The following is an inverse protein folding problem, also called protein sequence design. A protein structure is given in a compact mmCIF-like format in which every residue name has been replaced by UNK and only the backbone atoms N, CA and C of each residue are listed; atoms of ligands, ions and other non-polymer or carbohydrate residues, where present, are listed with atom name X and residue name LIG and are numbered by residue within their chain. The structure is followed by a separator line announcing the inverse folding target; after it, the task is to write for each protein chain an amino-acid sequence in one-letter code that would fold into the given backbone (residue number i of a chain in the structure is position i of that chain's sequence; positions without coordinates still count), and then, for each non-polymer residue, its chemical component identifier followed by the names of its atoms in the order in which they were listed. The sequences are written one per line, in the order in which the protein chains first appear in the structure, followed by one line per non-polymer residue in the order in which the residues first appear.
data_IF_779588453229
#
_entry.id   IF_779588453229
#
_cell.length_a   1.000
_cell.length_b   1.000
_cell.length_c   1.000
_cell.angle_alpha   90.00
_cell.angle_beta   90.00
_cell.angle_gamma   90.00
#
_symmetry.space_group_name_H-M   'P 1'
#
loop_
_entity.id
_entity.type
_entity.pdbx_description
1 polymer ?
#
# COMPACT_ATOMS: atom_id res chain seq x y z
N UNK A 1 -37.86 40.47 -20.12
CA UNK A 1 -36.84 39.90 -18.88
C UNK A 1 -35.51 40.06 -19.19
N UNK A 2 -34.81 40.53 -19.11
CA UNK A 2 -33.75 41.76 -19.32
C UNK A 2 -32.72 40.52 -18.81
N UNK A 3 -32.29 39.85 -19.47
CA UNK A 3 -30.91 38.81 -19.52
C UNK A 3 -30.01 39.67 -19.95
N UNK A 4 -30.01 40.81 -20.89
CA UNK A 4 -29.02 41.37 -21.39
C UNK A 4 -28.12 42.55 -20.76
N UNK A 5 -28.65 42.95 -19.13
CA UNK A 5 -27.83 44.36 -19.08
C UNK A 5 -26.70 44.26 -17.89
N UNK A 6 -25.71 42.52 -17.87
CA UNK A 6 -24.93 43.08 -17.03
C UNK A 6 -23.82 43.92 -17.54
N UNK A 7 -23.38 45.19 -16.04
CA UNK A 7 -22.74 45.61 -16.94
C UNK A 7 -20.85 44.91 -17.30
N UNK A 8 -20.35 45.26 -18.38
CA UNK A 8 -19.14 44.50 -18.68
C UNK A 8 -17.91 44.52 -18.10
N UNK A 9 -18.15 45.04 -16.98
CA UNK A 9 -16.73 45.08 -16.09
C UNK A 9 -17.20 43.57 -14.93
N UNK A 10 -18.48 43.32 -14.73
CA UNK A 10 -19.21 42.18 -14.50
C UNK A 10 -18.80 40.80 -14.98
N UNK A 11 -19.45 41.10 -16.18
CA UNK A 11 -19.26 40.05 -17.35
C UNK A 11 -18.01 39.24 -17.06
N UNK A 12 -17.29 40.23 -17.37
CA UNK A 12 -15.48 40.05 -17.59
C UNK A 12 -14.71 39.94 -15.59
N UNK A 13 -15.73 39.72 -14.54
CA UNK A 13 -15.36 39.46 -13.12
C UNK A 13 -15.73 38.02 -13.22
N UNK A 14 -16.73 38.04 -14.25
CA UNK A 14 -17.75 36.03 -13.70
C UNK A 14 -16.14 35.61 -14.95
N UNK A 15 -15.89 35.72 -15.83
CA UNK A 15 -15.06 34.78 -16.55
C UNK A 15 -14.08 35.06 -15.82
N UNK A 16 -13.23 35.64 -15.36
CA UNK A 16 -11.97 35.30 -14.42
C UNK A 16 -12.33 34.46 -13.14
N UNK A 17 -13.76 34.44 -12.42
CA UNK A 17 -14.05 33.70 -11.82
C UNK A 17 -14.20 32.31 -12.04
N UNK A 18 -14.80 32.44 -13.32
CA UNK A 18 -14.60 31.05 -13.64
C UNK A 18 -12.87 30.14 -13.93
N UNK A 19 -11.97 30.71 -14.44
CA UNK A 19 -10.89 30.19 -14.59
C UNK A 19 -10.20 29.91 -12.88
N UNK A 20 -10.64 31.30 -12.18
CA UNK A 20 -10.28 30.76 -11.02
C UNK A 20 -10.93 29.65 -9.84
N UNK A 21 -11.67 29.09 -10.61
CA UNK A 21 -12.47 27.89 -9.99
C UNK A 21 -12.09 26.57 -10.67
N UNK A 22 -11.50 26.64 -12.02
CA UNK A 22 -10.50 25.62 -12.83
C UNK A 22 -9.45 25.59 -12.10
N UNK A 23 -8.63 26.30 -12.03
CA UNK A 23 -7.39 26.82 -11.68
C UNK A 23 -7.31 25.94 -9.91
N UNK A 24 -8.63 26.55 -8.87
CA UNK A 24 -8.59 25.88 -7.47
C UNK A 24 -8.98 24.51 -7.60
N UNK A 25 -9.26 23.85 -8.64
CA UNK A 25 -9.62 22.23 -9.26
C UNK A 25 -8.21 21.80 -8.87
N UNK A 26 -7.44 22.14 -9.95
CA UNK A 26 -6.00 21.88 -10.26
C UNK A 26 -5.05 22.21 -8.57
N UNK A 27 -4.95 22.85 -8.29
CA UNK A 27 -4.66 23.24 -6.46
C UNK A 27 -5.37 22.30 -5.68
N UNK A 28 -6.32 22.10 -5.88
CA UNK A 28 -6.95 20.99 -4.28
C UNK A 28 -6.31 19.34 -4.72
N UNK A 29 -5.87 19.43 -6.10
CA UNK A 29 -5.33 18.15 -6.89
C UNK A 29 -3.84 17.70 -6.97
N UNK A 30 -3.04 18.80 -6.55
CA UNK A 30 -1.62 19.26 -6.51
C UNK A 30 -1.08 18.66 -5.24
N UNK A 31 -0.57 17.57 -6.03
CA UNK A 31 0.35 16.26 -5.33
C UNK A 31 2.01 16.95 -5.00
N UNK A 32 2.46 17.58 -5.81
CA UNK A 32 3.58 17.55 -6.06
C UNK A 32 4.23 18.52 -4.55
N UNK A 33 5.65 19.25 -4.70
CA UNK A 33 6.66 19.93 -3.71
C UNK A 33 6.94 20.95 -4.22
N UNK A 34 7.24 21.93 -3.91
CA UNK A 34 7.63 23.86 -4.02
C UNK A 34 8.49 23.61 -5.20
N UNK A 35 9.69 23.06 -5.58
CA UNK A 35 10.13 22.74 -6.54
C UNK A 35 9.91 22.31 -8.02
N UNK A 36 8.72 21.61 -7.92
CA UNK A 36 8.40 21.33 -8.81
C UNK A 36 7.68 22.29 -10.22
N UNK A 37 8.34 22.34 -11.54
CA UNK A 37 7.09 23.20 -12.56
C UNK A 37 6.04 23.59 -12.32
N UNK A 38 4.51 22.11 -12.02
CA UNK A 38 3.53 22.53 -11.95
C UNK A 38 3.35 23.55 -10.95
N UNK A 39 3.92 23.56 -9.66
CA UNK A 39 3.62 24.68 -8.44
C UNK A 39 3.68 25.98 -9.29
N UNK A 40 4.92 26.25 -9.53
CA UNK A 40 5.29 27.59 -10.37
C UNK A 40 4.31 27.88 -11.33
N UNK A 41 3.74 27.18 -12.18
CA UNK A 41 2.70 26.95 -13.30
C UNK A 41 1.31 27.43 -12.46
N UNK A 42 0.87 27.12 -11.67
CA UNK A 42 -0.74 27.27 -11.02
C UNK A 42 0.22 28.23 -10.01
N UNK A 43 0.91 28.78 -9.35
CA UNK A 43 1.47 30.17 -8.60
C UNK A 43 1.17 31.05 -9.57
N UNK A 44 1.95 31.02 -10.73
CA UNK A 44 1.54 32.23 -11.71
C UNK A 44 0.48 32.10 -12.55
N UNK A 45 -0.17 31.46 -12.86
CA UNK A 45 -1.97 31.34 -12.98
C UNK A 45 -2.55 32.01 -12.14
N UNK A 46 -2.51 32.24 -11.11
CA UNK A 46 -3.29 33.05 -9.85
C UNK A 46 -2.88 34.02 -10.02
N UNK A 47 -1.58 34.32 -10.09
CA UNK A 47 -0.88 35.80 -9.86
C UNK A 47 -1.58 36.27 -11.04
N UNK A 48 -1.46 35.76 -12.40
CA UNK A 48 -1.91 36.58 -13.72
C UNK A 48 -3.69 36.72 -13.47
N UNK A 49 -4.07 35.92 -12.45
CA UNK A 49 -5.83 36.24 -12.59
C UNK A 49 -5.79 37.64 -12.10
N UNK A 50 -4.97 37.96 -10.69
CA UNK A 50 -4.91 38.55 -9.65
C UNK A 50 -4.93 40.24 -10.69
N UNK A 51 -3.51 39.94 -11.75
CA UNK A 51 -3.23 41.51 -12.22
C UNK A 51 -4.29 41.45 -13.66
N UNK A 52 -5.20 40.62 -13.70
CA UNK A 52 -6.31 41.10 -14.44
C UNK A 52 -7.52 41.46 -13.96
N UNK A 53 -7.82 41.08 -12.67
CA UNK A 53 -9.07 41.95 -11.92
C UNK A 53 -8.49 43.06 -11.59
N UNK A 54 -6.70 43.82 -11.21
CA UNK A 54 -6.70 44.84 -11.36
C UNK A 54 -6.77 45.83 -12.35
N UNK A 55 -7.23 44.89 -13.44
CA UNK A 55 -6.88 46.21 -14.84
C UNK A 55 -8.42 46.22 -15.34
N UNK A 56 -9.32 45.56 -14.14
CA UNK A 56 -11.02 45.87 -14.30
C UNK A 56 -11.44 47.05 -13.89
N UNK A 57 -12.08 47.95 -14.92
CA UNK A 57 -12.52 49.40 -14.16
C UNK A 57 -13.88 49.04 -13.71
N UNK A 58 -13.84 49.80 -12.55
CA UNK A 58 -14.54 49.75 -11.55
C UNK A 58 -15.75 51.09 -12.04
N UNK A 59 -15.49 51.81 -12.43
CA UNK A 59 -16.08 53.10 -12.77
C UNK A 59 -17.06 53.70 -11.14
N UNK A 60 -16.28 53.43 -10.66
CA UNK A 60 -17.17 54.08 -8.93
C UNK A 60 -18.25 52.93 -8.44
N UNK A 61 -18.50 52.16 -9.18
CA UNK A 61 -19.89 51.21 -9.14
C UNK A 61 -19.29 50.43 -7.72
N UNK A 62 -20.06 50.10 -6.49
CA UNK A 62 -19.84 49.48 -5.58
C UNK A 62 -19.93 47.65 -5.68
N UNK A 63 -21.01 47.55 -6.81
CA UNK A 63 -21.37 46.31 -7.01
C UNK A 63 -20.27 45.32 -7.61
N UNK A 64 -19.63 46.37 -8.73
CA UNK A 64 -18.44 45.76 -9.20
C UNK A 64 -17.34 45.88 -8.41
N UNK A 65 -17.15 46.90 -8.17
CA UNK A 65 -15.87 47.11 -6.72
C UNK A 65 -16.16 45.71 -5.97
N UNK A 66 -17.18 45.17 -5.14
CA UNK A 66 -17.35 44.56 -4.83
C UNK A 66 -17.00 42.63 -5.17
N UNK A 67 -17.65 42.37 -6.35
CA UNK A 67 -17.21 41.79 -7.17
C UNK A 67 -15.93 41.29 -7.38
N UNK A 68 -15.26 42.51 -7.63
CA UNK A 68 -13.73 41.90 -7.77
C UNK A 68 -13.09 41.30 -6.40
N UNK A 69 -13.04 42.33 -5.48
CA UNK A 69 -12.31 42.20 -4.10
C UNK A 69 -12.88 40.83 -3.92
N UNK A 70 -14.12 39.86 -3.99
CA UNK A 70 -14.60 38.50 -3.46
C UNK A 70 -13.81 37.66 -4.57
N UNK A 71 -13.28 38.18 -5.98
CA UNK A 71 -12.92 36.88 -6.32
C UNK A 71 -11.32 37.38 -6.12
N UNK A 72 -10.46 38.30 -5.93
CA UNK A 72 -9.28 38.44 -5.57
C UNK A 72 -9.01 38.24 -4.19
N UNK A 73 -10.09 37.58 -3.23
CA UNK A 73 -10.00 36.68 -1.61
C UNK A 73 -10.00 35.19 -2.08
N UNK A 74 -10.75 35.21 -3.18
CA UNK A 74 -11.07 33.68 -3.55
C UNK A 74 -9.11 32.93 -4.28
N UNK A 75 -8.66 34.10 -5.20
CA UNK A 75 -7.36 34.05 -5.47
C UNK A 75 -6.36 33.81 -4.44
N UNK A 76 -6.38 34.87 -3.30
CA UNK A 76 -5.47 34.42 -2.50
C UNK A 76 -5.85 33.04 -1.42
N UNK A 77 -7.01 32.79 -1.29
CA UNK A 77 -6.87 31.81 -0.61
C UNK A 77 -6.50 30.40 -1.40
N UNK A 78 -6.89 30.53 -2.65
CA UNK A 78 -6.08 29.43 -3.39
C UNK A 78 -4.69 29.30 -2.87
N UNK A 79 -3.71 30.51 -3.10
CA UNK A 79 -2.16 30.76 -3.43
C UNK A 79 -2.04 30.29 -1.71
N UNK A 80 -2.45 30.45 -0.86
CA UNK A 80 -2.59 30.16 0.51
C UNK A 80 -2.19 28.69 0.54
N UNK A 81 -3.35 27.99 0.30
CA UNK A 81 -4.28 26.82 -0.21
C UNK A 81 -3.01 25.95 -0.91
N UNK A 82 -2.23 26.26 -1.45
CA UNK A 82 -1.39 25.72 -2.43
C UNK A 82 0.34 25.58 -1.52
N UNK A 83 0.65 27.12 -0.74
CA UNK A 83 1.61 26.95 -0.24
C UNK A 83 1.32 25.93 1.01
N UNK A 84 -0.14 25.95 1.88
CA UNK A 84 -0.12 25.04 2.71
C UNK A 84 0.15 23.63 2.44
N UNK A 85 -0.66 22.83 1.23
CA UNK A 85 -0.63 21.61 0.43
C UNK A 85 0.80 21.33 0.67
N UNK A 86 1.90 22.30 -0.09
CA UNK A 86 2.95 21.71 -0.52
C UNK A 86 4.02 21.53 1.18
N UNK A 87 3.50 22.86 2.15
CA UNK A 87 4.33 22.32 3.48
C UNK A 87 3.76 21.80 4.47
N UNK A 88 2.63 20.73 4.18
CA UNK A 88 1.74 20.25 4.89
C UNK A 88 2.54 18.37 5.81
N UNK A 89 2.60 18.36 6.86
CA UNK A 89 3.90 17.76 7.73
C UNK A 89 3.83 16.15 6.78
N UNK A 90 2.72 15.69 6.57
CA UNK A 90 2.51 14.31 5.82
C UNK A 90 2.87 14.51 4.57
N UNK A 91 2.93 15.34 3.66
CA UNK A 91 3.23 15.47 2.28
C UNK A 91 5.25 15.66 2.36
N UNK A 92 5.77 16.64 3.55
CA UNK A 92 6.92 16.53 3.80
C UNK A 92 6.87 15.33 3.97
N UNK A 93 6.66 14.31 5.16
CA UNK A 93 7.24 12.86 5.49
C UNK A 93 7.16 12.10 3.94
N UNK A 94 6.26 11.92 3.47
CA UNK A 94 6.30 11.01 1.85
C UNK A 94 7.84 11.58 1.02
N UNK A 95 7.52 12.86 1.09
CA UNK A 95 8.93 13.15 0.62
C UNK A 95 10.45 12.62 1.15
N UNK A 96 10.44 13.00 2.51
CA UNK A 96 11.49 12.13 3.00
C UNK A 96 11.45 10.73 2.70
N UNK A 97 10.60 10.08 2.84
CA UNK A 97 10.69 8.73 2.88
C UNK A 97 11.68 8.09 1.50
N UNK A 98 10.67 9.15 0.41
CA UNK A 98 11.37 8.99 -1.28
C UNK A 98 12.73 9.02 -1.21
N UNK A 99 13.08 10.02 -0.67
CA UNK A 99 14.52 10.72 -0.91
C UNK A 99 15.38 9.66 -0.44
N UNK A 100 14.66 8.58 0.66
CA UNK A 100 15.70 8.08 1.71
C UNK A 100 15.30 6.78 0.49
N UNK A 101 14.78 6.62 0.19
CA UNK A 101 14.40 5.28 -0.99
C UNK A 101 15.37 5.51 -2.13
N UNK A 102 15.80 6.91 -2.85
CA UNK A 102 16.58 7.45 -3.79
C UNK A 102 18.00 7.24 -3.75
N UNK A 103 18.25 7.52 -2.18
CA UNK A 103 19.50 7.42 -2.00
C UNK A 103 19.80 6.06 -1.22
N UNK A 104 19.37 4.73 -0.88
CA UNK A 104 19.44 3.26 -1.47
C UNK A 104 19.57 3.18 -2.41
N UNK A 105 18.65 3.58 -3.37
CA UNK A 105 18.73 2.65 -5.08
C UNK A 105 20.39 3.56 -5.64
N UNK A 106 20.56 4.47 -5.09
CA UNK A 106 21.45 5.29 -5.86
C UNK A 106 23.36 4.64 -5.23
N UNK A 107 23.38 3.61 -4.29
CA UNK A 107 24.41 3.17 -3.94
C UNK A 107 23.88 1.06 -4.86
N UNK A 108 22.84 1.21 -4.96
CA UNK A 108 22.91 -0.21 -5.72
C UNK A 108 22.26 -0.20 -7.25
N UNK A 109 22.66 0.62 -7.58
CA UNK A 109 22.20 0.72 -9.36
C UNK A 109 23.54 0.08 -9.78
N UNK A 110 24.63 1.00 -9.20
CA UNK A 110 25.98 0.65 -10.24
C UNK A 110 25.77 -0.97 -9.92
N UNK A 111 26.13 -1.33 -8.69
CA UNK A 111 26.16 -3.06 -8.96
C UNK A 111 25.49 -3.73 -9.69
N UNK A 112 24.26 -3.35 -9.68
CA UNK A 112 23.38 -3.95 -10.45
C UNK A 112 23.86 -3.71 -12.14
N UNK A 113 24.00 -2.61 -12.72
CA UNK A 113 24.63 -2.53 -13.96
C UNK A 113 26.06 -3.65 -14.39
N UNK A 114 26.62 -3.76 -12.98
CA UNK A 114 28.06 -4.17 -13.49
C UNK A 114 27.81 -6.00 -13.01
N UNK A 115 26.48 -6.40 -13.09
CA UNK A 115 25.79 -7.78 -12.49
C UNK A 115 26.38 -8.42 -11.69
N UNK A 116 26.48 -7.27 -10.30
CA UNK A 116 26.67 -7.42 -8.90
C UNK A 116 25.32 -8.19 -8.83
N UNK A 117 25.33 -8.27 -7.30
CA UNK A 117 24.30 -9.10 -6.61
C UNK A 117 23.99 -8.01 -5.53
N UNK A 118 22.52 -7.54 -4.78
CA UNK A 118 22.03 -6.85 -4.25
C UNK A 118 22.19 -7.34 -2.90
N UNK A 119 22.29 -6.81 -2.10
CA UNK A 119 22.43 -7.50 -0.56
C UNK A 119 21.09 -7.66 -0.07
N UNK A 120 20.74 -8.25 0.99
CA UNK A 120 19.81 -8.86 1.60
C UNK A 120 18.80 -7.30 2.56
N UNK A 121 20.34 -7.37 3.40
CA UNK A 121 20.15 -5.85 4.12
C UNK A 121 19.24 -4.41 2.97
N UNK A 122 19.83 -4.60 1.46
CA UNK A 122 18.72 -3.49 1.09
C UNK A 122 17.55 -3.89 0.62
N UNK A 123 17.52 -5.20 0.79
CA UNK A 123 16.03 -5.79 0.12
C UNK A 123 14.79 -5.19 1.52
N UNK A 124 15.46 -5.68 2.59
CA UNK A 124 15.06 -5.55 4.03
C UNK A 124 15.03 -3.79 4.42
N UNK A 125 15.68 -3.16 3.92
CA UNK A 125 15.43 -1.44 4.22
C UNK A 125 14.88 -1.11 3.03
N UNK A 126 14.19 -1.81 2.20
CA UNK A 126 13.48 -1.24 0.97
C UNK A 126 12.32 -1.71 1.35
N UNK A 127 12.09 -2.75 1.84
CA UNK A 127 10.32 -2.77 2.25
C UNK A 127 9.85 -2.27 3.67
N UNK A 128 11.35 -1.85 4.21
CA UNK A 128 11.08 -0.66 5.32
C UNK A 128 10.37 0.36 5.09
N UNK A 129 10.90 0.83 4.01
CA UNK A 129 10.35 2.35 3.39
C UNK A 129 8.82 1.84 2.73
N UNK A 130 8.40 0.95 1.91
CA UNK A 130 7.10 0.31 1.72
C UNK A 130 6.42 0.55 2.94
N UNK A 131 6.97 0.05 3.98
CA UNK A 131 5.41 -0.22 5.23
C UNK A 131 5.48 1.55 6.04
N UNK A 132 6.78 2.44 5.71
CA UNK A 132 6.89 3.87 6.35
C UNK A 132 5.93 4.47 5.30
N UNK A 133 6.02 4.24 4.02
CA UNK A 133 5.05 5.09 3.12
C UNK A 133 3.05 4.58 3.49
N UNK A 134 3.13 3.56 3.40
CA UNK A 134 1.97 2.76 3.82
C UNK A 134 1.45 3.40 4.83
N UNK A 135 2.31 3.86 5.95
CA UNK A 135 1.54 4.07 7.40
C UNK A 135 1.25 5.82 7.26
N UNK A 136 1.62 6.80 6.87
CA UNK A 136 2.09 8.53 6.17
C UNK A 136 0.02 8.26 6.40
N UNK A 137 0.08 9.12 7.36
CA UNK A 137 -1.39 9.49 7.61
C UNK A 137 -2.08 10.70 6.51
N UNK A 138 -3.05 10.70 5.88
CA UNK A 138 -3.58 11.54 4.83
C UNK A 138 -4.34 12.16 4.96
N UNK A 139 -5.23 11.94 6.25
CA UNK A 139 -6.74 12.46 6.90
C UNK A 139 -7.33 13.11 5.54
N UNK A 140 -7.71 12.21 4.86
CA UNK A 140 -8.39 11.90 3.82
C UNK A 140 -8.32 13.32 3.05
N UNK A 141 -7.41 13.78 2.97
CA UNK A 141 -6.92 15.01 1.77
C UNK A 141 -6.67 14.04 0.50
N UNK A 142 -6.94 14.30 -0.40
CA UNK A 142 -7.08 13.86 -1.95
C UNK A 142 -5.44 14.11 -2.61
N UNK A 143 -5.14 15.48 -2.27
CA UNK A 143 -3.45 15.63 -2.76
C UNK A 143 -2.25 14.85 -1.91
N UNK A 144 -2.61 14.59 -0.26
CA UNK A 144 -1.51 13.21 0.24
C UNK A 144 -1.91 12.32 -0.37
N UNK A 145 -3.37 11.68 -0.53
CA UNK A 145 -3.49 10.10 -1.04
C UNK A 145 -2.62 9.90 -2.48
N UNK A 146 -2.79 10.88 -3.22
CA UNK A 146 -2.34 11.03 -4.54
C UNK A 146 -0.97 10.98 -4.83
N UNK A 147 0.12 11.77 -3.49
CA UNK A 147 1.52 11.65 -3.26
C UNK A 147 2.13 10.40 -2.65
N UNK A 148 1.19 9.88 -1.72
CA UNK A 148 1.50 8.59 -1.22
C UNK A 148 1.41 7.81 -2.42
N UNK A 149 0.24 7.45 -3.44
CA UNK A 149 0.09 6.49 -4.27
C UNK A 149 0.88 6.46 -5.27
N UNK A 150 1.63 7.75 -5.79
CA UNK A 150 2.65 7.92 -6.53
C UNK A 150 3.92 7.32 -5.89
N UNK A 151 4.55 7.38 -5.04
CA UNK A 151 5.19 7.03 -4.26
C UNK A 151 5.34 5.60 -4.18
N UNK A 152 4.30 5.35 -3.81
CA UNK A 152 4.68 3.85 -2.93
C UNK A 152 4.23 3.04 -4.94
N UNK A 153 3.72 3.53 -5.53
CA UNK A 153 3.84 2.99 -6.56
C UNK A 153 4.86 2.89 -7.47
N UNK A 154 5.50 3.99 -7.62
CA UNK A 154 6.88 4.04 -8.13
C UNK A 154 8.18 2.92 -7.12
N UNK A 155 8.20 3.14 -5.92
CA UNK A 155 9.11 2.24 -5.07
C UNK A 155 8.98 0.46 -5.24
N UNK A 156 7.58 0.25 -5.24
CA UNK A 156 7.59 -0.87 -5.85
C UNK A 156 7.26 -1.59 -6.72
N UNK A 157 7.01 -0.56 -7.85
CA UNK A 157 7.85 -0.74 -8.98
C UNK A 157 9.12 -1.66 -9.02
N UNK A 158 9.91 -0.39 -8.56
CA UNK A 158 11.51 -0.71 -8.11
C UNK A 158 11.84 -2.24 -7.53
N UNK A 159 10.99 -2.56 -6.63
CA UNK A 159 11.50 -3.40 -5.70
C UNK A 159 10.98 -4.63 -6.45
N UNK A 160 10.07 -5.25 -7.22
CA UNK A 160 9.65 -5.95 -8.58
C UNK A 160 10.82 -6.27 -9.56
N UNK A 161 11.35 -5.29 -9.84
CA UNK A 161 12.07 -5.03 -10.82
C UNK A 161 13.62 -5.72 -10.24
N UNK A 162 13.89 -5.09 -8.95
CA UNK A 162 15.10 -6.10 -7.77
C UNK A 162 14.88 -7.02 -7.77
N UNK A 163 13.56 -7.74 -7.39
CA UNK A 163 13.37 -9.35 -6.47
C UNK A 163 13.06 -10.03 -7.68
N UNK A 164 12.88 -9.42 -9.17
CA UNK A 164 13.10 -10.49 -10.47
C UNK A 164 14.35 -10.66 -10.50
N UNK A 165 14.66 -9.45 -10.31
CA UNK A 165 16.50 -9.89 -10.56
C UNK A 165 17.19 -10.06 -10.23
N UNK A 166 17.01 -10.55 -8.63
CA UNK A 166 17.54 -11.57 -7.64
C UNK A 166 17.46 -13.22 -8.21
N UNK A 167 15.90 -13.44 -8.03
CA UNK A 167 15.22 -14.75 -8.53
C UNK A 167 16.00 -15.48 -9.82
N UNK A 168 16.25 -14.61 -10.23
CA UNK A 168 17.13 -15.09 -11.98
C UNK A 168 18.22 -15.27 -11.99
N UNK A 169 19.12 -14.93 -11.18
CA UNK A 169 20.54 -14.96 -10.38
C UNK A 169 20.70 -16.75 -10.18
N UNK A 170 19.35 -17.21 -9.17
CA UNK A 170 19.27 -18.53 -9.05
C UNK A 170 19.09 -19.41 -9.76
N UNK A 171 18.64 -19.33 -10.68
CA UNK A 171 18.81 -20.38 -12.07
C UNK A 171 19.41 -20.56 -13.08
N UNK A 172 20.67 -19.82 -12.90
CA UNK A 172 22.00 -20.10 -13.38
C UNK A 172 22.07 -20.00 -14.69
N UNK A 173 21.61 -18.93 -15.14
CA UNK A 173 22.18 -18.52 -16.96
C UNK A 173 23.06 -16.86 -16.62
N UNK A 174 23.63 -16.63 -17.65
CA UNK A 174 23.55 -17.35 -19.20
C UNK A 174 24.61 -18.87 -20.05
N UNK A 175 24.51 -18.80 -20.86
CA UNK A 175 24.60 -20.18 -21.40
C UNK A 175 25.96 -19.39 -22.10
N UNK A 176 27.17 -20.58 -21.55
CA UNK A 176 28.18 -19.99 -22.67
C UNK A 176 28.46 -19.40 -24.46
N UNK A 177 28.83 -18.11 -24.53
CA UNK A 177 29.00 -17.46 -25.72
C UNK A 177 29.20 -18.71 -26.88
N UNK A 178 29.97 -19.70 -26.31
CA UNK A 178 31.06 -20.59 -27.52
C UNK A 178 30.16 -21.36 -27.78
N UNK A 179 28.68 -21.82 -27.24
CA UNK A 179 28.05 -22.75 -27.56
C UNK A 179 27.10 -22.37 -29.07
N UNK A 180 26.77 -21.57 -29.53
CA UNK A 180 26.24 -20.89 -30.57
C UNK A 180 26.34 -19.63 -31.04
N UNK A 181 26.85 -19.25 -32.61
CA UNK A 181 26.66 -17.54 -32.58
C UNK A 181 25.23 -16.93 -32.23
N UNK A 182 24.15 -17.57 -32.31
CA UNK A 182 22.61 -16.97 -31.13
C UNK A 182 22.85 -16.38 -30.10
N UNK A 183 23.65 -17.25 -29.23
CA UNK A 183 23.74 -17.45 -28.23
C UNK A 183 24.24 -16.04 -27.70
N UNK A 184 25.46 -15.83 -28.07
CA UNK A 184 26.02 -14.58 -28.28
C UNK A 184 25.66 -13.19 -28.43
N UNK A 185 24.96 -13.24 -29.38
CA UNK A 185 23.97 -12.17 -30.47
C UNK A 185 22.46 -12.27 -28.72
N UNK A 186 21.95 -13.09 -28.16
CA UNK A 186 21.47 -13.04 -27.12
C UNK A 186 21.88 -12.30 -25.78
N UNK A 187 23.12 -13.12 -25.46
CA UNK A 187 23.81 -11.93 -24.56
C UNK A 187 24.02 -10.93 -24.79
N UNK A 188 24.28 -10.39 -25.74
CA UNK A 188 24.59 -8.69 -26.30
C UNK A 188 23.28 -8.28 -25.92
N UNK A 189 21.93 -8.71 -26.13
CA UNK A 189 20.14 -8.06 -25.85
C UNK A 189 20.64 -7.89 -24.79
N UNK A 190 20.89 -9.37 -23.93
CA UNK A 190 20.68 -9.09 -22.31
C UNK A 190 21.66 -8.27 -21.73
N UNK A 191 22.69 -7.85 -22.20
CA UNK A 191 23.51 -6.69 -21.61
C UNK A 191 22.79 -5.73 -21.98
N UNK A 192 22.03 -5.49 -23.04
CA UNK A 192 21.63 -4.23 -23.75
C UNK A 192 20.15 -3.82 -22.31
N UNK A 193 19.45 -4.97 -22.29
CA UNK A 193 17.97 -4.95 -21.62
C UNK A 193 18.63 -4.68 -20.15
N UNK A 194 19.69 -5.13 -19.41
CA UNK A 194 20.71 -4.75 -17.79
C UNK A 194 20.46 -3.45 -18.11
N UNK A 195 21.12 -2.52 -19.18
CA UNK A 195 20.96 -1.05 -18.99
C UNK A 195 20.04 -0.39 -19.28
N UNK A 196 18.91 -0.87 -19.84
CA UNK A 196 17.63 -0.17 -19.80
C UNK A 196 16.95 -0.59 -18.64
N UNK A 197 17.36 -1.41 -17.75
CA UNK A 197 16.79 -2.10 -16.33
C UNK A 197 17.46 -0.89 -15.33
N UNK A 198 18.71 -0.66 -15.32
CA UNK A 198 18.91 0.48 -14.25
C UNK A 198 18.52 1.83 -15.11
N UNK A 199 18.54 2.04 -16.29
CA UNK A 199 17.60 3.11 -16.60
C UNK A 199 16.64 3.05 -16.60
N UNK A 200 15.47 2.32 -16.31
CA UNK A 200 14.58 2.54 -15.95
C UNK A 200 14.41 2.65 -14.19
N UNK A 201 14.52 2.05 -13.37
CA UNK A 201 14.81 2.12 -12.22
C UNK A 201 15.25 3.71 -11.89
N UNK A 202 16.24 4.56 -12.37
CA UNK A 202 16.85 5.91 -12.39
C UNK A 202 15.47 6.55 -12.59
N UNK A 203 15.09 6.08 -13.72
CA UNK A 203 13.42 7.13 -14.47
C UNK A 203 12.40 6.79 -13.10
N UNK A 204 12.36 5.65 -12.53
CA UNK A 204 11.14 5.91 -11.62
C UNK A 204 11.39 6.41 -10.06
N UNK A 205 12.80 6.45 -10.25
CA UNK A 205 13.13 7.26 -8.68
C UNK A 205 13.64 9.04 -9.14
N UNK A 206 12.88 9.04 -10.48
CA UNK A 206 13.46 10.78 -10.52
C UNK A 206 14.94 10.73 -10.62
N UNK A 207 15.69 10.01 -10.81
CA UNK A 207 17.54 10.35 -10.64
C UNK A 207 18.36 10.59 -11.85
N UNK A 208 17.54 10.19 -12.90
CA UNK A 208 17.62 10.98 -14.71
C UNK A 208 16.25 11.95 -15.42
N UNK A 209 16.31 12.63 -15.27
CA UNK A 209 15.56 13.58 -15.64
C UNK A 209 15.50 13.55 -17.80
N UNK A 210 16.75 12.93 -18.18
CA UNK A 210 17.13 13.28 -19.31
C UNK A 210 16.21 11.86 -20.36
N UNK A 211 15.97 10.87 -19.31
CA UNK A 211 15.39 9.48 -20.02
C UNK A 211 13.97 9.93 -19.74
N UNK A 212 13.41 9.22 -21.49
CA UNK A 212 11.89 8.78 -21.55
C UNK A 212 12.02 7.87 -21.37
N UNK A 213 9.99 7.38 -20.75
CA UNK A 213 9.30 6.35 -21.09
C UNK A 213 9.11 5.70 -22.50
N UNK A 214 9.15 6.61 -23.20
CA UNK A 214 8.97 6.35 -24.47
C UNK A 214 10.34 6.38 -25.07
N UNK A 215 11.19 6.53 -25.13
CA UNK A 215 13.30 6.14 -25.18
C UNK A 215 13.43 5.14 -24.73
N UNK A 216 12.66 4.62 -23.57
CA UNK A 216 13.37 3.23 -22.93
C UNK A 216 12.02 1.74 -23.88
N UNK A 217 11.40 2.80 -23.99
CA UNK A 217 9.93 1.88 -24.57
C UNK A 217 10.66 1.33 -26.07
N UNK A 218 10.88 1.92 -26.53
CA UNK A 218 11.21 1.85 -27.69
C UNK A 218 12.49 0.86 -28.44
N UNK A 219 13.39 1.21 -27.15
CA UNK A 219 14.86 0.10 -27.12
C UNK A 219 14.46 -0.98 -26.78
N UNK A 220 13.79 -1.22 -25.89
CA UNK A 220 13.08 -2.39 -25.36
C UNK A 220 12.09 -3.30 -26.76
N UNK A 221 11.29 -2.20 -27.32
CA UNK A 221 10.59 -3.09 -28.52
C UNK A 221 11.85 -3.59 -29.40
N UNK A 222 12.52 -2.71 -29.74
CA UNK A 222 13.56 -2.92 -30.77
C UNK A 222 14.62 -4.16 -30.46
N UNK A 223 14.71 -4.73 -29.01
CA UNK A 223 15.40 -6.01 -28.48
C UNK A 223 14.43 -6.77 -28.90
N UNK A 224 13.23 -7.32 -28.60
CA UNK A 224 12.26 -7.95 -28.96
C UNK A 224 12.17 -8.49 -30.46
N UNK A 225 12.28 -7.34 -31.22
CA UNK A 225 12.18 -7.21 -32.76
C UNK A 225 13.65 -7.94 -33.41
N UNK A 226 15.00 -7.90 -32.58
CA UNK A 226 16.58 -8.49 -32.69
C UNK A 226 16.03 -10.04 -32.21
N UNK A 227 15.31 -10.23 -31.07
CA UNK A 227 15.14 -11.52 -30.55
C UNK A 227 14.28 -12.66 -31.63
N UNK A 228 13.39 -12.24 -32.04
CA UNK A 228 12.06 -12.71 -33.02
C UNK A 228 12.68 -13.21 -34.25
N UNK A 229 13.90 -12.57 -34.82
CA UNK A 229 14.95 -12.48 -35.77
C UNK A 229 16.24 -13.60 -35.99
N UNK A 230 16.25 -14.05 -34.60
CA UNK A 230 17.51 -14.84 -34.23
C UNK A 230 16.90 -16.57 -34.49
N UNK A 231 17.76 -17.45 -35.53
CA UNK A 231 17.66 -18.72 -35.94
C UNK A 231 17.85 -19.26 -34.78
N UNK A 232 17.08 -20.50 -33.86
CA UNK A 232 17.04 -20.86 -33.22
C UNK A 232 16.71 -22.57 -33.21
N UNK A 233 16.62 -23.13 -34.58
CA UNK A 233 15.65 -23.98 -35.51
C UNK A 233 16.94 -25.16 -34.70
N UNK A 234 16.39 -26.33 -33.97
CA UNK A 234 17.08 -27.52 -33.30
C UNK A 234 17.64 -27.39 -31.78
N UNK A 235 17.73 -26.11 -31.85
CA UNK A 235 18.01 -25.98 -30.32
C UNK A 235 17.32 -25.41 -29.21
N UNK A 236 17.04 -26.56 -28.11
CA UNK A 236 15.74 -26.57 -27.40
C UNK A 236 16.38 -25.36 -26.16
N UNK A 237 17.52 -25.59 -25.83
CA UNK A 237 18.34 -24.51 -24.93
C UNK A 237 18.54 -23.24 -25.22
N UNK A 238 19.04 -22.90 -26.09
CA UNK A 238 19.02 -21.60 -27.22
C UNK A 238 17.50 -21.17 -27.36
N UNK A 239 16.08 -21.77 -27.40
CA UNK A 239 14.65 -21.54 -27.33
C UNK A 239 14.62 -20.74 -26.27
N UNK A 240 15.02 -21.63 -25.25
CA UNK A 240 14.25 -21.32 -23.54
C UNK A 240 14.82 -19.97 -23.57
N UNK A 241 16.61 -20.02 -23.77
CA UNK A 241 17.40 -19.05 -23.48
C UNK A 241 16.32 -17.85 -23.53
N UNK A 242 16.42 -17.36 -25.12
CA UNK A 242 15.53 -16.31 -25.86
C UNK A 242 13.74 -16.44 -24.92
N UNK A 243 13.01 -17.30 -24.76
CA UNK A 243 12.15 -17.40 -24.66
C UNK A 243 12.11 -16.19 -23.25
N UNK A 244 13.16 -16.55 -22.37
CA UNK A 244 13.42 -16.54 -20.68
C UNK A 244 13.96 -14.58 -20.98
N UNK A 245 14.81 -14.23 -21.97
CA UNK A 245 15.02 -12.97 -22.54
C UNK A 245 14.23 -12.19 -22.75
N UNK A 246 13.02 -12.96 -24.15
CA UNK A 246 11.95 -11.86 -24.13
C UNK A 246 10.65 -11.76 -22.85
N UNK A 247 10.65 -12.74 -21.93
CA UNK A 247 9.63 -12.55 -21.00
C UNK A 247 10.35 -11.07 -19.49
N UNK A 248 11.48 -11.21 -19.71
CA UNK A 248 12.53 -10.08 -19.09
C UNK A 248 12.17 -8.69 -19.82
N UNK A 249 11.95 -8.38 -20.92
CA UNK A 249 11.94 -7.69 -21.89
C UNK A 249 10.58 -7.21 -21.31
N UNK A 250 9.46 -8.17 -21.56
CA UNK A 250 8.12 -8.14 -21.04
C UNK A 250 7.62 -7.61 -20.01
N UNK A 251 8.58 -8.13 -19.10
CA UNK A 251 8.26 -7.35 -17.70
C UNK A 251 8.81 -5.68 -17.50
N UNK A 252 9.91 -5.52 -18.07
CA UNK A 252 10.52 -4.51 -17.99
C UNK A 252 9.38 -3.30 -18.37
N UNK A 253 8.69 -3.69 -19.83
CA UNK A 253 7.71 -2.83 -20.57
C UNK A 253 6.38 -2.69 -19.70
N UNK A 254 5.87 -3.37 -19.07
CA UNK A 254 4.87 -3.59 -17.92
C UNK A 254 5.20 -2.33 -16.90
N UNK A 255 6.15 -2.13 -16.28
CA UNK A 255 7.02 -1.36 -15.62
C UNK A 255 6.79 0.51 -15.96
N UNK A 256 7.06 0.06 -17.73
CA UNK A 256 6.96 1.55 -18.08
C UNK A 256 5.41 2.09 -18.15
N UNK A 257 4.51 1.57 -18.14
CA UNK A 257 3.14 1.91 -18.63
C UNK A 257 2.91 2.58 -17.15
N UNK A 258 3.31 2.22 -15.81
CA UNK A 258 2.83 3.09 -15.11
C UNK A 258 3.16 4.14 -14.68
N UNK A 259 3.69 4.89 -15.77
CA UNK A 259 3.84 6.36 -16.04
C UNK A 259 2.47 7.45 -16.85
N UNK A 260 1.64 6.08 -17.81
CA UNK A 260 0.61 6.34 -18.37
C UNK A 260 -0.40 6.68 -17.46
N UNK A 261 -0.38 6.02 -16.35
CA UNK A 261 -1.88 5.87 -15.31
C UNK A 261 -1.83 7.20 -14.22
N UNK A 262 -0.70 8.09 -14.17
CA UNK A 262 0.07 8.96 -13.56
C UNK A 262 -1.21 10.01 -13.54
N UNK A 263 -2.41 10.17 -14.55
CA UNK A 263 -2.81 11.97 -14.41
C UNK A 263 -4.18 11.37 -14.15
N UNK A 264 -5.03 9.67 -14.28
CA UNK A 264 -6.45 9.47 -14.15
C UNK A 264 -6.56 9.64 -12.79
N UNK A 265 -7.58 10.39 -12.39
CA UNK A 265 -7.80 10.67 -11.04
C UNK A 265 -8.34 9.37 -10.18
N UNK A 266 -8.87 8.03 -11.19
CA UNK A 266 -9.40 6.43 -10.81
C UNK A 266 -8.43 6.28 -9.95
N UNK A 267 -6.84 6.17 -10.44
CA UNK A 267 -5.83 5.03 -9.66
C UNK A 267 -5.74 5.29 -8.68
N UNK A 268 -6.05 6.76 -7.93
CA UNK A 268 -5.38 6.83 -6.54
C UNK A 268 -7.05 6.99 -5.23
N UNK A 269 -8.11 7.22 -5.96
CA UNK A 269 -9.30 7.35 -5.22
C UNK A 269 -9.86 5.33 -5.16
N UNK A 270 -9.28 5.09 -3.70
CA UNK A 270 -9.56 3.84 -4.04
C UNK A 270 -10.80 2.98 -3.18
N UNK A 271 -11.55 4.33 -3.09
CA UNK A 271 -12.89 4.34 -2.43
C UNK A 271 -13.89 3.66 -2.88
N UNK A 272 -14.05 4.15 -4.77
CA UNK A 272 -14.36 3.48 -5.47
C UNK A 272 -13.69 2.31 -6.28
N UNK A 273 -12.81 1.83 -5.99
CA UNK A 273 -12.22 0.67 -6.88
C UNK A 273 -12.52 -0.65 -6.21
N UNK A 274 -12.93 -1.07 -7.08
CA UNK A 274 -13.79 -2.61 -7.15
C UNK A 274 -13.24 -3.71 -5.96
N UNK A 275 -12.19 -3.48 -5.83
CA UNK A 275 -11.08 -4.42 -5.02
C UNK A 275 -11.52 -4.37 -3.69
N UNK A 276 -11.23 -2.62 -3.33
CA UNK A 276 -11.45 -2.34 -1.72
C UNK A 276 -13.28 -2.48 -1.14
N UNK A 277 -14.18 -2.08 -2.66
CA UNK A 277 -15.80 -2.20 -2.07
C UNK A 277 -15.78 -3.77 -1.75
N UNK A 278 -15.16 -4.39 -1.98
CA UNK A 278 -15.48 -6.03 -1.81
C UNK A 278 -14.70 -6.01 -0.32
N UNK A 279 -13.68 -5.52 0.10
CA UNK A 279 -13.15 -5.82 1.21
C UNK A 279 -13.55 -5.13 2.29
N UNK A 280 -14.70 -3.97 1.83
CA UNK A 280 -15.56 -2.89 2.82
C UNK A 280 -16.43 -3.88 2.87
N UNK A 281 -17.05 -4.74 1.99
CA UNK A 281 -18.19 -5.19 2.26
C UNK A 281 -18.15 -6.77 3.09
N UNK A 282 -17.11 -7.50 3.23
CA UNK A 282 -16.62 -8.14 3.97
C UNK A 282 -16.61 -7.83 4.73
N UNK A 283 -15.82 -6.42 5.42
CA UNK A 283 -15.28 -6.02 6.45
C UNK A 283 -17.24 -5.61 7.02
N UNK A 284 -18.18 -5.34 7.04
CA UNK A 284 -19.33 -4.91 7.29
C UNK A 284 -20.20 -6.39 8.05
N UNK A 285 -20.08 -7.42 6.99
CA UNK A 285 -20.30 -8.60 7.06
C UNK A 285 -19.57 -9.33 8.40
N UNK A 286 -18.08 -9.14 8.95
CA UNK A 286 -17.49 -9.15 9.79
C UNK A 286 -18.13 -8.52 11.48
N UNK A 287 -18.06 -7.46 11.29
CA UNK A 287 -18.68 -6.65 12.10
C UNK A 287 -20.01 -6.97 12.74
N UNK A 288 -21.10 -7.55 11.85
CA UNK A 288 -22.17 -8.10 12.00
C UNK A 288 -22.37 -8.81 12.84
N UNK A 289 -21.44 -10.19 12.50
CA UNK A 289 -21.04 -11.42 12.89
C UNK A 289 -20.41 -11.28 14.23
N UNK A 290 -19.82 -10.53 14.47
CA UNK A 290 -18.93 -10.07 15.34
C UNK A 290 -19.82 -9.70 16.51
N UNK A 291 -20.50 -8.65 16.17
CA UNK A 291 -21.66 -7.81 17.13
C UNK A 291 -22.72 -9.43 17.44
N UNK A 292 -23.41 -10.19 16.62
CA UNK A 292 -24.07 -11.03 17.01
C UNK A 292 -23.27 -11.82 17.63
N UNK A 293 -22.26 -12.48 18.23
CA UNK A 293 -21.40 -13.21 18.57
C UNK A 293 -21.38 -12.63 20.05
N UNK A 294 -20.82 -11.64 19.99
CA UNK A 294 -20.76 -10.62 21.53
C UNK A 294 -22.19 -10.60 22.33
N UNK A 295 -23.02 -10.47 21.90
CA UNK A 295 -24.46 -10.73 22.59
C UNK A 295 -25.12 -11.86 23.02
N UNK A 296 -23.65 -12.73 22.32
CA UNK A 296 -24.77 -14.42 23.02
C UNK A 296 -23.41 -14.57 24.40
N UNK A 297 -24.61 -14.60 25.11
CA UNK A 297 -23.82 -15.05 26.63
C UNK A 297 -23.78 -16.38 26.56
N UNK A 298 -24.52 -17.35 25.88
CA UNK A 298 -24.54 -18.64 25.97
C UNK A 298 -22.91 -19.58 25.85
N UNK A 299 -23.15 -19.89 26.70
CA UNK A 299 -22.06 -21.08 27.24
C UNK A 299 -22.03 -22.07 25.89
N UNK A 300 -22.70 -22.42 25.21
CA UNK A 300 -23.27 -23.31 24.05
C UNK A 300 -22.97 -22.81 22.87
N UNK A 301 -21.66 -23.46 22.10
CA UNK A 301 -21.60 -22.82 20.57
C UNK A 301 -22.19 -23.44 19.39
N UNK A 302 -23.32 -24.50 19.85
CA UNK A 302 -24.19 -24.97 19.43
C UNK A 302 -25.24 -24.34 18.50
N UNK A 303 -25.66 -23.52 19.14
CA UNK A 303 -26.89 -22.27 18.45
C UNK A 303 -26.25 -21.19 17.50
N UNK A 304 -24.85 -20.85 17.44
CA UNK A 304 -24.19 -19.60 16.48
C UNK A 304 -23.31 -19.88 16.48
N UNK A 305 -22.61 -20.52 15.45
CA UNK A 305 -21.47 -21.28 14.74
C UNK A 305 -21.42 -20.38 13.49
N UNK A 306 -20.67 -19.10 13.39
CA UNK A 306 -20.66 -18.32 11.72
C UNK A 306 -19.19 -18.85 11.28
N UNK A 307 -18.46 -20.30 11.81
CA UNK A 307 -17.28 -20.56 11.27
C UNK A 307 -16.94 -20.63 10.33
N UNK A 308 -18.07 -21.45 9.43
CA UNK A 308 -17.89 -21.86 7.80
C UNK A 308 -18.42 -20.62 7.26
N UNK A 309 -19.08 -19.29 7.56
CA UNK A 309 -19.28 -18.44 7.10
C UNK A 309 -17.79 -17.60 7.11
N UNK A 310 -17.36 -17.58 8.19
CA UNK A 310 -16.14 -16.92 8.52
C UNK A 310 -14.91 -17.31 7.34
N UNK A 311 -14.92 -18.87 7.18
CA UNK A 311 -13.78 -19.17 6.37
C UNK A 311 -14.44 -19.01 5.39
N UNK A 312 -15.58 -18.73 4.52
CA UNK A 312 -15.94 -18.43 3.16
C UNK A 312 -15.42 -16.98 2.77
N UNK A 313 -15.46 -16.35 3.81
CA UNK A 313 -15.09 -14.87 4.31
C UNK A 313 -13.67 -15.10 3.23
N UNK A 314 -12.40 -15.35 4.10
CA UNK A 314 -11.24 -15.72 3.91
C UNK A 314 -10.24 -15.89 2.53
N UNK A 315 -11.77 -17.02 2.10
CA UNK A 315 -11.84 -17.43 0.54
C UNK A 315 -11.90 -16.22 -0.28
N UNK A 316 -12.85 -15.40 0.23
CA UNK A 316 -13.80 -14.41 -0.97
C UNK A 316 -12.18 -13.37 -0.91
N UNK A 317 -11.48 -12.87 0.61
CA UNK A 317 -10.32 -12.24 0.31
C UNK A 317 -9.08 -12.56 -0.18
N UNK A 318 -9.03 -13.96 -0.57
CA UNK A 318 -7.60 -14.50 -0.95
C UNK A 318 -8.45 -14.37 -3.00
N UNK A 319 -9.77 -14.41 -3.42
CA UNK A 319 -9.74 -13.63 -4.73
C UNK A 319 -9.66 -12.61 -4.92
N UNK A 320 -9.59 -11.40 -3.64
CA UNK A 320 -8.93 -9.84 -4.10
C UNK A 320 -8.34 -9.76 -4.98
N UNK A 321 -8.59 -8.81 -5.85
CA UNK A 321 -7.39 -9.24 -6.93
C UNK A 321 -6.86 -7.04 -6.28
N UNK A 322 -5.31 -7.69 -5.95
CA UNK A 322 -4.66 -6.16 -5.44
C UNK A 322 -3.61 -5.84 -7.00
N UNK A 323 -3.35 -6.44 -7.63
CA UNK A 323 -3.59 -5.59 -8.64
C UNK A 323 -1.68 -4.94 -8.34
N UNK A 324 -1.08 -5.56 -7.46
CA UNK A 324 -0.07 -5.08 -6.91
C UNK A 324 0.20 -3.94 -6.06
N UNK A 325 -0.69 -3.25 -5.66
CA UNK A 325 -1.14 -2.00 -5.32
C UNK A 325 -1.14 -2.70 -3.83
N UNK A 326 0.00 -1.80 -3.06
CA UNK A 326 0.19 -1.86 -1.43
C UNK A 326 -0.91 -1.54 -0.77
N UNK A 327 -1.38 -0.40 -0.72
CA UNK A 327 -2.91 0.03 -0.39
C UNK A 327 -3.92 -1.14 -0.29
N UNK A 328 -4.03 -1.69 -1.31
CA UNK A 328 -5.51 -2.86 -1.30
C UNK A 328 -4.82 -4.08 -0.90
N UNK A 329 -3.44 -4.27 -0.70
CA UNK A 329 -2.59 -5.20 0.27
C UNK A 329 -2.78 -5.16 1.29
N UNK A 330 -2.64 -4.05 1.97
CA UNK A 330 -2.59 -3.72 3.14
C UNK A 330 -4.04 -4.16 3.78
N UNK A 331 -5.10 -3.27 2.73
CA UNK A 331 -6.69 -3.10 3.07
C UNK A 331 -6.80 -5.22 3.20
N UNK A 332 -6.68 -5.56 2.69
CA UNK A 332 -6.39 -7.08 2.47
C UNK A 332 -6.22 -7.64 3.79
N UNK A 333 -4.71 -7.35 4.07
CA UNK A 333 -3.87 -7.82 4.71
C UNK A 333 -5.04 -7.61 6.55
N UNK A 334 -5.42 -6.41 6.29
CA UNK A 334 -5.98 -5.87 7.48
C UNK A 334 -7.59 -6.77 8.02
N UNK A 335 -8.67 -6.77 6.67
CA UNK A 335 -9.48 -8.24 6.66
C UNK A 335 -9.27 -9.39 7.31
N UNK A 336 -8.33 -9.74 6.24
CA UNK A 336 -7.98 -11.30 7.14
C UNK A 336 -7.37 -11.54 8.27
N UNK A 337 -6.69 -9.95 9.28
CA UNK A 337 -6.34 -10.66 10.46
C UNK A 337 -8.22 -10.31 11.43
N UNK A 338 -8.75 -9.83 10.92
CA UNK A 338 -10.13 -9.22 11.46
C UNK A 338 -10.72 -10.57 11.15
N UNK A 339 -10.86 -11.44 10.48
CA UNK A 339 -11.71 -12.44 9.76
C UNK A 339 -11.32 -13.40 10.99
N UNK A 340 -9.60 -13.77 11.16
CA UNK A 340 -8.94 -14.24 11.57
C UNK A 340 -9.05 -14.22 13.01
N UNK A 341 -9.37 -13.14 13.83
CA UNK A 341 -9.32 -12.66 15.21
C UNK A 341 -10.79 -13.33 15.50
N UNK A 342 -12.02 -13.21 15.07
CA UNK A 342 -12.79 -13.67 15.01
C UNK A 342 -12.56 -15.13 15.49
N UNK A 343 -12.34 -16.24 14.22
CA UNK A 343 -12.17 -17.60 14.72
C UNK A 343 -11.73 -18.10 15.71
N UNK A 344 -10.31 -17.10 15.80
CA UNK A 344 -9.60 -17.43 16.69
C UNK A 344 -10.41 -17.21 18.50
N UNK A 345 -10.92 -16.49 18.42
CA UNK A 345 -12.35 -16.97 19.25
C UNK A 345 -13.23 -17.68 19.42
N UNK A 346 -13.83 -17.93 18.67
CA UNK A 346 -14.55 -19.03 18.58
C UNK A 346 -14.19 -20.30 18.64
N UNK A 347 -12.71 -20.65 18.35
CA UNK A 347 -11.52 -21.66 18.26
C UNK A 347 -11.56 -21.82 19.65
N UNK A 348 -11.23 -20.39 20.08
CA UNK A 348 -11.08 -20.89 22.14
C UNK A 348 -12.11 -21.08 22.94
N UNK A 349 -13.53 -20.31 22.48
CA UNK A 349 -14.58 -21.02 23.23
C UNK A 349 -15.25 -22.34 23.19
N UNK A 350 -14.79 -22.89 21.89
CA UNK A 350 -15.50 -24.27 21.35
C UNK A 350 -14.12 -25.26 22.09
N UNK A 351 -13.32 -25.23 22.22
CA UNK A 351 -12.35 -25.51 22.93
C UNK A 351 -12.08 -25.72 24.19
N UNK A 352 -12.94 -24.76 25.11
CA UNK A 352 -12.85 -24.31 26.70
C UNK A 352 -14.47 -25.52 26.90
N UNK A 353 -15.24 -25.48 25.72
CA UNK A 353 -16.46 -25.69 26.24
C UNK A 353 -16.08 -27.37 25.83
N UNK A 354 -16.18 -27.88 25.25
CA UNK A 354 -15.52 -29.29 24.79
C UNK A 354 -14.44 -29.77 26.48
N UNK A 355 -13.57 -28.89 27.15
CA UNK A 355 -13.01 -29.15 27.61
C UNK A 355 -14.05 -29.39 29.17
N UNK A 356 -14.52 -28.42 29.45
CA UNK A 356 -15.82 -28.29 30.33
C UNK A 356 -16.36 -30.08 30.29
N UNK A 357 -17.04 -29.89 29.34
CA UNK A 357 -18.27 -31.04 29.43
C UNK A 357 -17.38 -32.23 29.24
N UNK A 358 -15.89 -32.59 29.46
CA UNK A 358 -15.35 -33.91 29.76
C UNK A 358 -15.10 -33.72 31.36
N UNK A 359 -14.88 -32.99 32.14
CA UNK A 359 -15.22 -33.17 33.53
C UNK A 359 -14.37 -33.61 34.26
N UNK A 360 -14.91 -34.58 35.19
CA UNK A 360 -13.91 -35.77 35.83
C UNK A 360 -13.02 -36.43 34.89
N UNK A 361 -12.93 -36.76 34.11
CA UNK A 361 -11.75 -37.59 32.88
C UNK A 361 -10.66 -36.23 32.62
N UNK A 362 -10.79 -35.38 33.56
CA UNK A 362 -9.45 -34.75 33.20
C UNK A 362 -8.45 -35.31 34.44
N UNK A 363 -8.77 -35.66 35.51
CA UNK A 363 -8.11 -36.06 36.96
C UNK A 363 -6.59 -36.35 36.55
N UNK A 364 -6.54 -36.78 35.57
CA UNK A 364 -4.70 -37.77 35.37
C UNK A 364 -4.38 -36.56 34.12
N UNK A 365 -4.79 -35.58 34.19
CA UNK A 365 -4.01 -34.12 33.32
C UNK A 365 -2.63 -33.83 33.86
N UNK A 366 -1.85 -33.81 33.01
CA UNK A 366 -0.36 -33.70 33.51
C UNK A 366 -0.62 -31.94 33.82
N UNK A 367 0.55 -31.52 34.95
CA UNK A 367 0.07 -30.05 35.35
C UNK A 367 0.71 -29.08 34.18
N UNK A 368 1.15 -29.24 33.05
CA UNK A 368 1.75 -28.59 32.19
C UNK A 368 0.55 -28.40 31.18
N UNK A 369 -0.23 -29.49 31.13
CA UNK A 369 -1.27 -28.97 30.12
C UNK A 369 -2.55 -28.39 31.15
N UNK A 370 -2.34 -28.72 32.06
CA UNK A 370 -3.99 -27.76 32.91
C UNK A 370 -2.88 -26.54 33.08
N UNK A 371 -1.88 -26.15 32.74
CA UNK A 371 -1.47 -25.01 33.06
C UNK A 371 -1.72 -24.10 31.56
N UNK A 372 -1.40 -24.71 30.63
CA UNK A 372 -1.55 -24.07 29.42
C UNK A 372 -3.10 -24.30 29.11
N UNK A 373 -3.92 -24.96 29.33
CA UNK A 373 -5.78 -24.61 29.60
C UNK A 373 -5.61 -23.09 30.38
N UNK A 374 -5.06 -22.81 31.50
CA UNK A 374 -5.83 -21.34 32.32
C UNK A 374 -5.22 -20.84 31.70
N UNK A 375 -4.35 -20.67 31.16
CA UNK A 375 -3.80 -19.64 29.91
C UNK A 375 -4.98 -19.73 28.70
N UNK A 376 -5.22 -20.07 27.50
CA UNK A 376 -6.03 -20.37 26.71
C UNK A 376 -7.51 -19.79 27.57
N UNK A 377 -8.19 -20.01 28.90
CA UNK A 377 -9.08 -19.61 29.34
C UNK A 377 -8.64 -17.90 29.10
N UNK A 378 -7.77 -17.75 29.89
CA UNK A 378 -7.62 -15.91 29.90
C UNK A 378 -7.43 -15.68 28.64
N UNK A 379 -6.59 -16.17 27.64
CA UNK A 379 -6.67 -15.50 26.31
C UNK A 379 -8.07 -15.46 25.83
N UNK A 380 -8.62 -16.25 25.80
CA UNK A 380 -10.45 -16.29 25.57
C UNK A 380 -10.86 -14.77 26.22
N UNK A 381 -10.84 -14.62 27.40
CA UNK A 381 -11.62 -13.32 28.08
C UNK A 381 -11.12 -12.21 27.23
N UNK A 382 -9.17 -12.50 27.48
CA UNK A 382 -8.69 -11.25 26.81
C UNK A 382 -8.76 -10.80 25.26
N UNK A 383 -9.58 -12.29 24.25
CA UNK A 383 -10.09 -11.85 23.26
C UNK A 383 -11.03 -10.89 23.01
N UNK A 384 -12.18 -11.56 23.99
CA UNK A 384 -13.55 -10.93 23.89
C UNK A 384 -13.10 -9.26 24.01
N UNK A 385 -12.12 -8.68 25.09
CA UNK A 385 -12.43 -7.51 25.15
C UNK A 385 -11.41 -6.81 24.08
N UNK A 386 -10.41 -7.49 23.79
CA UNK A 386 -9.85 -7.27 22.59
C UNK A 386 -10.69 -6.52 20.94
N UNK A 387 -11.78 -7.74 20.82
CA UNK A 387 -12.64 -7.96 19.71
C UNK A 387 -13.60 -6.93 20.12
N UNK A 388 -13.85 -6.39 21.25
CA UNK A 388 -14.89 -5.04 21.74
C UNK A 388 -14.08 -3.45 21.84
N UNK A 389 -12.85 -3.89 21.79
CA UNK A 389 -11.84 -2.51 21.74
C UNK A 389 -11.96 -1.53 20.88
N UNK A 390 -12.12 -0.44 20.91
CA UNK A 390 -12.33 0.59 19.92
C UNK A 390 -11.61 2.14 20.28
N UNK A 391 -10.52 1.70 20.59
CA UNK A 391 -9.48 2.66 21.13
C UNK A 391 -8.26 3.33 20.44
N UNK A 392 -7.07 3.88 20.75
CA UNK A 392 -6.28 3.44 20.26
C UNK A 392 -5.09 3.45 21.17
N UNK A 393 -3.79 3.70 20.66
CA UNK A 393 -2.51 2.99 21.36
C UNK A 393 -2.24 3.81 22.63
N UNK A 394 -2.47 5.28 23.15
CA UNK A 394 -2.24 6.14 24.26
C UNK A 394 -3.83 5.31 25.48
N UNK A 395 -4.86 4.84 24.75
CA UNK A 395 -6.06 4.18 25.88
C UNK A 395 -4.77 3.47 27.00
N UNK A 396 -6.11 3.69 27.90
CA UNK A 396 -5.30 2.65 29.17
C UNK A 396 -5.58 1.34 28.88
N UNK A 397 -6.39 1.03 28.37
CA UNK A 397 -6.99 0.06 28.07
C UNK A 397 -6.52 -1.18 27.14
N UNK A 398 -5.76 -0.23 26.29
CA UNK A 398 -4.89 -0.57 25.19
C UNK A 398 -3.36 -1.25 26.40
N UNK A 399 -2.68 -0.43 27.10
CA UNK A 399 -1.97 -1.09 27.69
C UNK A 399 -2.22 -1.95 28.52
N UNK A 400 -3.29 -1.80 29.23
CA UNK A 400 -3.48 -3.13 30.19
C UNK A 400 -4.13 -4.34 29.36
N UNK A 401 -4.50 -4.27 28.33
CA UNK A 401 -4.66 -5.56 26.97
C UNK A 401 -3.41 -6.00 26.77
N UNK A 402 -2.28 -5.45 26.28
CA UNK A 402 -0.96 -5.47 25.79
C UNK A 402 -0.09 -6.27 27.09
N UNK A 403 -0.47 -5.74 28.47
CA UNK A 403 0.27 -6.14 29.10
C UNK A 403 -0.01 -7.55 29.52
N UNK A 404 -1.60 -7.72 29.59
CA UNK A 404 -2.11 -8.48 29.85
C UNK A 404 -1.44 -9.61 29.05
N UNK A 405 -1.71 -9.59 27.68
CA UNK A 405 -0.95 -10.64 26.54
C UNK A 405 0.51 -11.04 27.08
N UNK A 406 1.65 -9.62 27.08
CA UNK A 406 2.87 -9.90 27.49
C UNK A 406 2.41 -10.89 28.66
N UNK A 407 1.90 -10.73 29.65
CA UNK A 407 1.82 -11.92 30.40
C UNK A 407 1.67 -13.49 30.70
N UNK A 408 0.21 -13.46 29.58
CA UNK A 408 0.25 -14.72 28.75
C UNK A 408 1.61 -15.98 28.22
N UNK A 409 1.94 -14.52 27.45
CA UNK A 409 3.19 -14.86 26.62
C UNK A 409 4.11 -15.66 27.52
N UNK A 410 4.36 -14.80 28.44
CA UNK A 410 5.97 -15.22 29.78
C UNK A 410 5.29 -16.25 30.47
N UNK A 411 3.72 -16.49 30.68
CA UNK A 411 3.01 -17.99 31.46
C UNK A 411 3.24 -19.31 30.38
N UNK A 412 3.25 -18.89 29.31
CA UNK A 412 3.05 -20.14 28.44
C UNK A 412 4.85 -20.40 28.76
N UNK A 413 5.92 -19.62 28.06
CA UNK A 413 7.35 -19.85 27.84
C UNK A 413 8.09 -20.55 29.66
N UNK A 414 7.41 -20.10 30.40
CA UNK A 414 7.47 -20.96 31.75
C UNK A 414 7.29 -22.22 32.08
N UNK A 415 5.97 -22.73 31.06
CA UNK A 415 5.66 -24.54 30.88
C UNK A 415 6.81 -25.33 30.55
N UNK A 416 6.63 -25.96 31.34
CA UNK A 416 8.12 -26.89 30.86
C UNK A 416 7.01 -28.74 30.64
N UNK A 417 7.15 -28.71 29.30
CA UNK A 417 6.32 -30.28 28.78
C UNK A 417 6.23 -31.38 29.59
N UNK A 418 7.93 -31.07 30.45
CA UNK A 418 8.23 -32.53 30.84
C UNK A 418 8.50 -34.11 29.87
N UNK A 419 8.55 -33.67 28.43
CA UNK A 419 8.66 -34.24 27.43
C UNK A 419 6.95 -35.18 27.28
N UNK A 420 5.65 -34.71 27.90
CA UNK A 420 4.42 -34.65 27.23
C UNK A 420 4.05 -33.99 25.65
N UNK A 421 3.75 -34.86 25.06
CA UNK A 421 3.52 -34.18 24.11
C UNK A 421 2.34 -33.54 23.70
N UNK A 422 1.45 -34.09 24.33
CA UNK A 422 0.12 -32.87 24.15
C UNK A 422 0.37 -31.91 24.95
N UNK A 423 1.14 -31.46 25.82
CA UNK A 423 1.27 -30.13 26.15
C UNK A 423 2.45 -29.74 25.64
N UNK A 424 3.53 -30.04 24.92
CA UNK A 424 4.38 -29.34 23.43
C UNK A 424 3.17 -29.03 22.15
N UNK A 425 2.28 -29.70 22.22
CA UNK A 425 1.58 -29.16 21.02
C UNK A 425 0.56 -28.15 21.29
N UNK A 426 -0.31 -27.97 22.52
CA UNK A 426 -1.07 -27.28 23.38
C UNK A 426 -0.15 -26.16 23.70
N UNK A 427 0.97 -26.02 24.04
CA UNK A 427 2.00 -24.66 23.98
C UNK A 427 2.02 -24.03 22.72
N UNK A 428 2.54 -24.53 21.78
CA UNK A 428 2.75 -23.52 20.32
C UNK A 428 1.48 -23.48 20.13
N UNK A 429 0.05 -24.00 19.97
CA UNK A 429 -0.99 -23.57 19.76
C UNK A 429 -1.06 -22.34 20.51
N UNK A 430 -1.48 -22.42 21.79
CA UNK A 430 -1.71 -21.22 22.38
C UNK A 430 -0.86 -19.72 22.34
N UNK A 431 0.42 -20.45 22.12
CA UNK A 431 1.36 -19.37 21.44
C UNK A 431 0.65 -18.75 20.16
N UNK A 432 0.52 -19.72 19.06
CA UNK A 432 -0.22 -19.06 17.64
C UNK A 432 -1.37 -18.04 18.16
N UNK A 433 -2.27 -18.46 19.55
CA UNK A 433 -3.44 -17.70 19.58
C UNK A 433 -3.25 -16.56 19.73
N UNK A 434 -2.12 -16.56 20.86
CA UNK A 434 -1.56 -15.38 21.94
C UNK A 434 -1.02 -14.31 20.31
N UNK A 435 0.01 -14.97 19.54
CA UNK A 435 0.41 -14.05 18.80
C UNK A 435 -0.45 -13.23 17.68
N UNK A 436 -1.73 -14.07 17.41
CA UNK A 436 -2.99 -13.77 16.79
C UNK A 436 -3.76 -12.45 17.45
N UNK A 437 -4.03 -12.58 18.74
CA UNK A 437 -4.45 -11.75 19.10
C UNK A 437 -3.47 -10.21 19.83
N UNK A 438 -2.27 -10.58 19.92
CA UNK A 438 -2.01 -9.13 19.55
C UNK A 438 -1.36 -8.44 18.36
N UNK A 439 -1.36 -9.63 17.34
CA UNK A 439 -1.63 -8.72 15.50
C UNK A 439 -2.53 -7.94 15.31
N UNK A 440 -3.91 -8.90 16.05
CA UNK A 440 -5.46 -8.47 15.68
C UNK A 440 -5.08 -6.88 16.78
N UNK A 441 -4.52 -6.78 17.51
CA UNK A 441 -4.88 -5.57 18.67
C UNK A 441 -3.82 -4.78 18.53
N UNK A 442 -2.48 -4.77 17.54
CA UNK A 442 -1.71 -3.89 17.01
C UNK A 442 -2.63 -3.17 15.47
N UNK A 443 -2.98 -3.80 14.86
CA UNK A 443 -3.53 -3.54 13.67
C UNK A 443 -4.60 -2.61 13.55
N UNK A 444 -5.72 -3.21 14.89
CA UNK A 444 -6.64 -2.34 15.04
C UNK A 444 -6.21 -0.95 15.90
N UNK A 445 -5.53 -0.62 16.29
CA UNK A 445 -4.89 0.65 17.08
C UNK A 445 -3.93 1.41 16.04
N UNK A 446 -3.59 0.63 14.95
CA UNK A 446 -2.76 1.20 14.00
C UNK A 446 -4.07 2.47 13.15
N UNK A 447 -3.96 3.60 12.79
CA UNK A 447 -4.58 4.62 12.20
C UNK A 447 -3.59 4.26 11.18
N UNK A 448 -4.77 3.82 9.78
CA UNK A 448 -4.40 3.62 8.45
C UNK A 448 -5.63 3.91 7.56
N UNK A 449 -5.46 4.60 6.59
CA UNK A 449 -6.23 5.37 5.25
C UNK A 449 -6.19 5.05 3.88
N UNK A 450 -6.80 4.58 3.45
CA UNK A 450 -6.27 4.04 1.67
C UNK A 450 -6.29 5.48 1.10
#
# INVERSE_FOLDING_TARGET
MDMGNQHPSIVRIQEIQKEVRDIGQQVAFFSGVQADKDYRKLEKALTKQLLELDSVETEGKGDVLQARKRVAQEVEKLLKELEQNVNHPSRQEIENIFQKAKALVTHEITPLQGGGCISDEFADDFQDIILRLTQVKTGGKVHLRKARYRALTRVCAVQEIIESCMRKKLLALPLSSDAHPSVSKINTIMSEANKVRGDLIALLMGLDENKTCGHLSRILTALLIDLDALDVSGQTEIRNYRKEVVEEINSLLKHLDLEGEGDSTSGYDLAQNDSIQKIEKIHKTVANLKTEMLKVESTSPLHFNPKVELQGLLTQLDEVCTRKNPCIREARRRAVLEVQAVITYLDLKEALWQRESLGQQLADEHLSHKAIWDVLRSLSEIQKEVLSFDGNRADKNYMRLEELLTKQLLALDAVDPQGDERSKVGRKQAVKFAQNIISYLDMKTDEWEY
#
